data_IF_055722822515
#
_entry.id   IF_055722822515
#
_cell.length_a   1.000
_cell.length_b   1.000
_cell.length_c   1.000
_cell.angle_alpha   90.00
_cell.angle_beta   90.00
_cell.angle_gamma   90.00
#
_symmetry.space_group_name_H-M   'P 1'
#
loop_
_entity.id
_entity.type
_entity.pdbx_description
1 polymer ?
#
# COMPACT_ATOMS: atom_id res chain seq x y z
N UNK A 1 -15.76 19.47 0.57
CA UNK A 1 -15.28 19.14 1.91
C UNK A 1 -13.86 20.37 1.96
N UNK A 2 -13.81 21.33 2.53
CA UNK A 2 -12.87 21.81 2.77
C UNK A 2 -11.50 21.37 2.91
N UNK A 3 -10.40 22.30 1.62
CA UNK A 3 -9.11 21.69 2.17
C UNK A 3 -9.12 20.16 1.03
N UNK A 4 -9.85 19.66 0.04
CA UNK A 4 -10.05 18.97 -1.03
C UNK A 4 -10.24 19.31 -1.98
N UNK A 5 -9.02 18.49 -3.05
CA UNK A 5 -8.85 19.13 -4.77
C UNK A 5 -9.30 17.71 -4.83
N UNK A 6 -10.75 17.98 -5.92
CA UNK A 6 -10.54 16.52 -7.12
C UNK A 6 -11.03 16.54 -8.37
N UNK A 7 -9.94 16.38 -9.51
CA UNK A 7 -9.93 16.65 -10.68
C UNK A 7 -10.89 16.26 -11.49
N UNK A 8 -11.79 14.94 -11.27
CA UNK A 8 -12.62 15.14 -12.03
C UNK A 8 -13.73 14.25 -10.66
N UNK A 9 -15.12 14.84 -10.46
CA UNK A 9 -16.18 14.49 -9.89
C UNK A 9 -16.41 12.97 -9.75
N UNK A 10 -16.28 12.57 -11.57
CA UNK A 10 -17.18 11.15 -11.80
C UNK A 10 -15.82 9.63 -11.14
N UNK A 11 -14.81 10.48 -10.65
CA UNK A 11 -13.74 9.38 -9.81
C UNK A 11 -14.00 9.64 -8.41
N UNK A 12 -14.68 9.89 -7.78
CA UNK A 12 -15.03 9.71 -6.58
C UNK A 12 -16.62 9.20 -6.33
N UNK A 13 -16.33 7.87 -6.26
CA UNK A 13 -18.10 7.58 -5.57
C UNK A 13 -18.80 7.97 -4.62
N UNK A 14 -20.19 7.15 -4.66
CA UNK A 14 -20.32 7.59 -3.11
C UNK A 14 -20.55 7.03 -2.19
N UNK A 15 -20.54 7.74 -1.16
CA UNK A 15 -19.75 6.89 0.42
C UNK A 15 -18.71 7.14 0.85
N UNK A 16 -17.63 7.68 -0.58
CA UNK A 16 -15.96 8.06 -0.34
C UNK A 16 -15.66 8.96 0.68
N UNK A 17 -14.88 9.01 1.93
CA UNK A 17 -14.58 9.87 2.84
C UNK A 17 -13.26 10.53 1.92
N UNK A 18 -13.26 11.53 1.93
CA UNK A 18 -11.72 12.51 1.78
C UNK A 18 -11.45 13.49 3.15
N UNK A 19 -10.59 13.51 3.94
CA UNK A 19 -10.12 14.15 4.64
C UNK A 19 -9.40 15.35 4.06
N UNK A 20 -9.24 16.59 5.12
CA UNK A 20 -8.71 17.83 4.39
C UNK A 20 -7.64 17.44 4.11
N UNK A 21 -6.74 18.29 2.79
CA UNK A 21 -5.29 17.34 2.62
C UNK A 21 -5.44 16.72 1.45
N UNK A 22 -6.45 16.03 1.29
CA UNK A 22 -6.98 15.25 0.22
C UNK A 22 -6.97 15.40 -1.37
N UNK A 23 -6.20 15.20 -2.26
CA UNK A 23 -6.30 15.53 -3.59
C UNK A 23 -6.44 14.30 -4.02
N UNK A 24 -7.41 13.97 -5.05
CA UNK A 24 -7.39 13.03 -6.24
C UNK A 24 -7.14 13.39 -7.64
N UNK A 25 -6.48 13.30 -7.96
CA UNK A 25 -5.72 13.32 -9.38
C UNK A 25 -6.68 13.23 -10.32
N UNK A 26 -6.66 13.99 -11.54
CA UNK A 26 -7.76 13.43 -12.94
C UNK A 26 -7.62 11.72 -12.79
N UNK A 27 -6.53 11.14 -12.78
CA UNK A 27 -6.31 9.51 -13.09
C UNK A 27 -6.61 8.79 -11.55
N UNK A 28 -6.67 9.54 -10.20
CA UNK A 28 -6.78 8.91 -9.34
C UNK A 28 -8.68 8.13 -9.53
N UNK A 29 -8.95 7.61 -8.63
CA UNK A 29 -10.16 6.75 -8.09
C UNK A 29 -10.17 6.16 -6.90
N UNK A 30 -11.38 6.88 -6.65
CA UNK A 30 -12.11 6.64 -4.98
C UNK A 30 -13.15 6.25 -5.17
N UNK A 31 -13.41 4.38 -4.73
CA UNK A 31 -14.66 3.66 -5.22
C UNK A 31 -15.67 3.65 -3.68
N UNK A 32 -16.72 2.84 -3.68
CA UNK A 32 -18.04 3.38 -2.84
C UNK A 32 -17.18 2.84 -1.03
N UNK A 33 -17.60 3.88 -0.30
CA UNK A 33 -17.04 4.08 0.51
C UNK A 33 -15.39 3.49 1.49
N UNK A 34 -14.53 4.40 0.32
CA UNK A 34 -13.01 4.31 0.36
C UNK A 34 -13.33 5.49 0.78
N UNK A 35 -11.56 5.61 1.35
CA UNK A 35 -11.43 7.10 1.65
C UNK A 35 -9.71 7.30 1.54
N UNK A 36 -9.51 8.58 2.55
CA UNK A 36 -8.56 8.73 3.12
C UNK A 36 -8.40 9.48 4.32
N UNK A 37 -7.45 9.45 5.59
CA UNK A 37 -7.94 10.25 6.50
C UNK A 37 -6.74 11.50 6.76
N UNK A 38 -6.49 11.51 5.70
CA UNK A 38 -5.79 12.93 5.98
C UNK A 38 -5.17 13.59 4.66
N UNK A 39 -3.88 13.87 5.03
CA UNK A 39 -3.25 14.49 3.54
C UNK A 39 -3.13 13.06 2.68
N UNK A 40 -3.04 13.04 1.89
CA UNK A 40 -2.50 12.30 0.76
C UNK A 40 -3.08 12.56 -0.89
N UNK A 41 -2.41 12.21 -1.33
CA UNK A 41 -2.31 12.61 -3.51
C UNK A 41 -2.45 10.92 -3.73
N UNK A 42 -4.03 11.33 -4.18
CA UNK A 42 -4.57 10.10 -4.94
C UNK A 42 -4.35 10.15 -6.76
N UNK A 43 -3.46 9.50 -7.07
CA UNK A 43 -3.20 9.27 -8.70
C UNK A 43 -3.47 7.90 -9.00
N UNK A 44 -4.13 7.02 -8.06
CA UNK A 44 -4.05 5.61 -8.57
C UNK A 44 -5.60 5.32 -7.90
N UNK A 45 -5.61 3.61 -7.97
CA UNK A 45 -7.43 3.33 -7.75
C UNK A 45 -7.30 2.69 -6.19
N UNK A 46 -8.40 3.30 -5.52
CA UNK A 46 -8.71 2.84 -4.01
C UNK A 46 -9.70 2.15 -4.53
N UNK A 47 -10.04 0.69 -4.33
CA UNK A 47 -10.71 0.30 -4.15
C UNK A 47 -11.56 0.01 -3.03
N UNK A 48 -13.16 -0.23 -3.43
CA UNK A 48 -14.29 -0.26 -2.62
C UNK A 48 -13.82 -0.58 -0.90
N UNK A 49 -14.34 0.49 0.20
CA UNK A 49 -14.08 0.08 1.43
C UNK A 49 -12.69 0.40 1.97
N UNK A 50 -11.44 0.22 1.01
CA UNK A 50 -9.82 0.75 1.19
C UNK A 50 -10.19 2.19 2.40
N UNK A 51 -9.51 2.17 3.13
CA UNK A 51 -9.13 3.08 3.69
C UNK A 51 -7.25 3.53 4.02
N UNK A 52 -6.61 4.74 3.36
CA UNK A 52 -5.29 5.42 3.12
C UNK A 52 -5.46 5.86 4.60
N UNK A 53 -4.28 5.81 5.41
CA UNK A 53 -3.78 6.72 6.52
C UNK A 53 -3.28 8.15 5.50
N UNK A 54 -3.26 8.99 6.63
CA UNK A 54 -2.61 10.13 6.62
C UNK A 54 -1.19 10.25 6.40
N UNK A 55 -0.99 11.16 5.24
CA UNK A 55 0.46 11.68 4.29
C UNK A 55 0.82 10.12 3.52
N UNK A 56 -0.12 9.63 3.48
CA UNK A 56 0.27 8.12 2.29
C UNK A 56 -0.30 8.49 0.73
N UNK A 57 0.36 8.37 0.06
CA UNK A 57 0.44 8.36 -1.49
C UNK A 57 -0.04 7.70 -2.46
N UNK A 58 -0.90 7.26 -3.03
CA UNK A 58 -1.15 6.51 -4.40
C UNK A 58 -1.00 6.70 -5.68
N UNK A 59 0.51 6.31 -6.23
CA UNK A 59 1.30 7.08 -7.32
C UNK A 59 0.31 6.55 -8.46
N UNK A 60 0.76 7.26 -9.92
CA UNK A 60 0.00 7.19 -11.15
C UNK A 60 -0.46 5.69 -11.39
N UNK A 61 -1.50 5.54 -11.49
CA UNK A 61 -2.03 4.16 -12.23
C UNK A 61 -1.49 2.74 -11.00
N UNK A 62 -1.34 3.20 -9.88
CA UNK A 62 -1.21 2.42 -9.04
C UNK A 62 -2.86 1.43 -8.09
N UNK A 63 -2.71 0.37 -7.92
CA UNK A 63 -4.05 -0.32 -7.84
C UNK A 63 -3.81 -1.05 -6.25
N UNK A 64 -5.30 -1.06 -5.79
CA UNK A 64 -5.12 -1.31 -4.45
C UNK A 64 -6.16 -2.17 -4.62
N UNK A 65 -6.30 -3.61 -4.27
CA UNK A 65 -7.37 -5.16 -3.98
C UNK A 65 -8.34 -4.77 -3.01
N UNK A 66 -9.52 -4.86 -3.22
CA UNK A 66 -9.92 -4.40 -1.71
C UNK A 66 -9.91 -5.63 -1.03
N UNK A 67 -9.76 -7.23 -0.92
CA UNK A 67 -9.40 -8.00 0.40
C UNK A 67 -8.57 -8.37 -0.27
N UNK A 68 -7.71 -9.16 0.56
CA UNK A 68 -6.37 -10.27 0.13
C UNK A 68 -7.50 -11.58 -0.75
N UNK A 69 -6.14 -11.59 -1.24
CA UNK A 69 -6.88 -12.70 -2.08
C UNK A 69 -6.48 -14.08 -1.89
N UNK A 70 -7.20 -14.95 -2.40
CA UNK A 70 -7.66 -15.92 -1.47
C UNK A 70 -9.22 -16.36 -0.80
N UNK A 71 -9.89 -15.46 -0.78
CA UNK A 71 -10.77 -15.50 0.00
C UNK A 71 -11.16 -15.15 1.24
N UNK A 72 -10.07 -13.76 1.57
CA UNK A 72 -10.07 -13.53 2.94
C UNK A 72 -11.48 -12.49 2.72
N UNK A 73 -11.73 -12.40 4.30
CA UNK A 73 -12.74 -11.19 4.76
C UNK A 73 -11.88 -10.04 5.07
N UNK A 74 -11.28 -9.69 4.76
CA UNK A 74 -10.18 -8.89 5.52
C UNK A 74 -10.18 -7.72 4.84
N UNK A 75 -10.44 -6.31 4.83
CA UNK A 75 -10.29 -4.93 4.14
C UNK A 75 -8.74 -5.42 3.74
N UNK A 76 -8.37 -4.47 2.84
CA UNK A 76 -6.78 -3.91 2.50
C UNK A 76 -7.07 -2.81 3.09
N UNK A 77 -5.66 -1.88 4.08
CA UNK A 77 -5.99 -0.85 4.20
C UNK A 77 -4.61 -0.43 4.27
N UNK A 78 -4.25 1.51 3.96
CA UNK A 78 -2.77 1.30 3.57
C UNK A 78 -2.64 2.43 5.37
N UNK A 79 -1.55 2.04 5.73
CA UNK A 79 -1.56 2.89 6.88
C UNK A 79 -0.78 4.30 6.41
N UNK A 80 -0.24 5.16 7.61
CA UNK A 80 0.34 6.36 7.48
C UNK A 80 1.81 6.76 7.08
N UNK A 81 1.84 7.36 6.15
CA UNK A 81 3.41 8.06 5.49
C UNK A 81 3.94 6.80 4.41
N UNK A 82 3.14 6.07 4.05
CA UNK A 82 3.17 5.27 3.35
C UNK A 82 2.93 5.48 1.83
N UNK A 83 3.64 4.57 1.02
CA UNK A 83 3.79 5.36 -0.40
C UNK A 83 3.84 3.81 -1.39
N UNK A 84 2.93 3.83 -2.27
CA UNK A 84 2.41 2.94 -3.85
C UNK A 84 2.81 3.30 -4.86
N UNK A 85 4.24 3.16 -5.16
CA UNK A 85 4.95 3.79 -6.51
C UNK A 85 3.54 3.89 -7.77
N UNK A 86 4.12 4.29 -8.83
CA UNK A 86 3.34 4.07 -10.36
C UNK A 86 3.17 2.79 -10.97
N UNK A 87 2.33 2.26 -10.99
CA UNK A 87 1.91 1.24 -11.60
C UNK A 87 2.22 -0.07 -10.56
N UNK A 88 2.12 0.33 -9.62
CA UNK A 88 2.17 -0.62 -8.37
C UNK A 88 0.96 -1.18 -8.18
N UNK A 89 1.14 -2.77 -7.60
CA UNK A 89 -0.71 -3.66 -7.03
C UNK A 89 -0.32 -3.53 -5.59
N UNK A 90 -1.23 -3.96 -4.83
CA UNK A 90 -1.21 -3.51 -3.19
C UNK A 90 -2.22 -4.71 -3.27
N UNK A 91 -1.98 -6.52 -3.35
CA UNK A 91 -2.86 -7.44 -2.56
C UNK A 91 -3.13 -7.41 -1.24
N UNK A 92 -2.30 -7.17 -0.36
CA UNK A 92 -2.18 -6.81 1.16
C UNK A 92 -1.94 -5.50 1.50
N UNK A 93 -2.56 -5.72 3.39
CA UNK A 93 -1.88 -4.65 4.25
C UNK A 93 -0.81 -3.60 3.97
N UNK A 94 -0.98 -2.92 3.96
CA UNK A 94 0.47 -1.63 4.13
C UNK A 94 0.54 -1.40 5.64
N UNK A 95 1.03 -1.66 6.59
CA UNK A 95 1.59 -0.65 7.88
C UNK A 95 1.75 0.93 7.25
N UNK A 96 1.96 1.67 8.52
CA UNK A 96 3.01 2.77 8.19
C UNK A 96 4.36 2.49 8.06
N UNK A 97 4.64 3.62 7.14
CA UNK A 97 6.24 3.90 6.94
C UNK A 97 6.65 3.28 5.74
N UNK A 98 5.66 2.50 4.94
CA UNK A 98 5.99 1.34 3.85
C UNK A 98 6.13 1.67 2.39
N UNK A 99 7.00 1.35 1.80
CA UNK A 99 6.94 1.65 0.13
C UNK A 99 6.76 0.71 -0.65
N UNK A 100 5.93 0.40 -1.58
CA UNK A 100 5.89 -0.58 -2.47
C UNK A 100 6.31 0.13 -4.01
N UNK A 101 7.50 -0.84 -3.95
CA UNK A 101 8.38 -0.07 -5.35
C UNK A 101 7.35 0.16 -6.87
N UNK A 102 7.46 1.21 -7.88
CA UNK A 102 7.00 1.15 -9.07
C UNK A 102 7.08 -0.18 -9.40
N UNK A 103 5.69 -0.53 -10.43
CA UNK A 103 5.66 -1.30 -11.13
C UNK A 103 5.61 -3.09 -10.45
N UNK A 104 5.65 -2.49 -9.34
CA UNK A 104 5.51 -4.31 -8.63
C UNK A 104 4.13 -4.42 -8.12
N UNK A 105 3.90 -5.59 -8.31
CA UNK A 105 2.24 -6.14 -7.93
C UNK A 105 2.47 -7.08 -6.84
N UNK A 106 1.88 -6.96 -6.01
CA UNK A 106 1.98 -8.06 -4.78
C UNK A 106 1.18 -8.26 -3.99
N UNK A 107 0.68 -9.90 -4.61
CA UNK A 107 -0.50 -10.47 -3.77
C UNK A 107 -0.28 -10.84 -3.00
N UNK A 108 -1.18 -11.34 -1.63
CA UNK A 108 -1.14 -12.08 -0.80
C UNK A 108 -0.30 -13.56 -1.16
N UNK A 109 -0.30 -14.18 -1.87
CA UNK A 109 0.24 -15.62 -1.93
C UNK A 109 1.47 -15.31 -2.64
N UNK A 110 1.95 -14.07 -3.51
CA UNK A 110 3.37 -13.63 -3.76
C UNK A 110 4.81 -14.13 -2.63
N UNK A 111 5.26 -15.04 -3.33
CA UNK A 111 6.61 -15.38 -2.32
C UNK A 111 7.60 -14.33 -2.56
N UNK A 112 8.50 -13.83 -1.42
CA UNK A 112 9.54 -13.63 -1.79
C UNK A 112 10.15 -13.46 -0.57
N UNK A 113 11.67 -12.48 -0.80
CA UNK A 113 12.63 -12.91 0.20
C UNK A 113 12.56 -11.85 1.36
N UNK A 114 12.39 -11.88 2.80
CA UNK A 114 12.28 -11.18 3.91
C UNK A 114 13.74 -10.94 3.91
N UNK A 115 14.41 -9.61 4.00
CA UNK A 115 15.91 -9.21 4.42
C UNK A 115 15.94 -8.72 6.16
N UNK A 116 16.70 -9.23 6.90
CA UNK A 116 16.76 -8.97 7.86
C UNK A 116 18.22 -8.68 8.52
N UNK A 117 18.64 -7.81 9.30
CA UNK A 117 19.87 -7.77 9.94
C UNK A 117 20.63 -9.24 9.96
N UNK A 118 19.97 -10.44 10.86
CA UNK A 118 20.83 -11.57 10.91
C UNK A 118 20.32 -12.63 10.05
N UNK A 119 19.69 -12.15 8.78
CA UNK A 119 19.29 -13.30 7.98
C UNK A 119 18.27 -13.36 6.67
N UNK A 120 17.94 -13.74 5.74
CA UNK A 120 17.00 -13.94 4.81
C UNK A 120 16.24 -15.30 5.25
N UNK A 121 14.93 -14.78 4.65
CA UNK A 121 13.92 -16.05 4.91
C UNK A 121 13.12 -16.04 3.46
N UNK A 122 12.49 -17.04 3.18
CA UNK A 122 11.69 -16.90 2.04
C UNK A 122 10.27 -17.40 2.71
N UNK A 123 9.50 -15.92 2.18
CA UNK A 123 8.00 -16.34 3.23
C UNK A 123 6.59 -15.65 1.88
N UNK A 124 5.39 -15.57 2.18
CA UNK A 124 4.23 -15.43 1.82
C UNK A 124 4.51 -13.63 1.84
N UNK A 125 4.07 -12.93 1.09
CA UNK A 125 3.63 -11.79 1.63
C UNK A 125 2.56 -11.05 2.33
N UNK A 126 1.58 -12.22 2.53
CA UNK A 126 0.24 -12.34 3.57
C UNK A 126 1.01 -12.28 4.97
N UNK A 127 1.98 -13.02 5.31
CA UNK A 127 3.09 -12.81 6.34
C UNK A 127 3.45 -11.67 6.93
N UNK A 128 3.27 -9.97 5.99
CA UNK A 128 3.45 -9.03 6.17
C UNK A 128 2.40 -8.55 6.34
N UNK A 129 1.33 -8.62 5.94
CA UNK A 129 0.50 -7.56 5.75
C UNK A 129 0.15 -6.64 6.97
N UNK A 130 0.20 -5.44 7.04
CA UNK A 130 -0.38 -4.78 7.89
C UNK A 130 1.40 -4.38 8.88
N UNK A 131 2.21 -4.70 8.73
CA UNK A 131 3.56 -4.82 9.54
C UNK A 131 3.96 -2.81 9.00
N UNK A 132 4.74 -2.43 9.86
CA UNK A 132 5.30 -1.29 9.61
C UNK A 132 6.58 -1.36 9.03
N UNK A 133 7.06 -0.23 8.35
CA UNK A 133 8.52 -0.27 8.22
C UNK A 133 9.06 -0.87 7.19
N UNK A 134 8.57 -1.35 6.15
CA UNK A 134 8.59 -2.23 5.04
C UNK A 134 9.00 -1.68 3.87
N UNK A 135 10.62 -1.82 2.65
CA UNK A 135 10.29 -1.62 1.85
C UNK A 135 10.18 -3.23 0.99
N UNK A 136 9.00 -3.10 -0.37
CA UNK A 136 8.99 -4.17 -0.69
C UNK A 136 9.57 -3.75 -2.38
N UNK A 137 10.50 -4.66 -2.71
CA UNK A 137 10.84 -4.35 -4.21
C UNK A 137 11.44 -5.60 -4.96
N UNK A 138 11.60 -5.30 -6.02
CA UNK A 138 12.20 -6.21 -7.36
C UNK A 138 13.68 -6.00 -7.34
N UNK A 139 14.35 -7.09 -7.33
CA UNK A 139 15.77 -7.26 -7.22
C UNK A 139 16.17 -6.99 -8.72
N UNK A 140 16.83 -5.89 -9.14
CA UNK A 140 16.71 -5.48 -10.38
C UNK A 140 17.73 -6.66 -11.19
N UNK A 141 18.63 -7.55 -10.85
CA UNK A 141 19.93 -8.22 -11.01
C UNK A 141 19.10 -10.09 -11.28
N UNK A 142 18.36 -10.28 -10.14
CA UNK A 142 17.30 -11.32 -10.28
C UNK A 142 16.37 -11.64 -10.47
N UNK A 143 15.65 -10.31 -10.19
CA UNK A 143 14.37 -10.39 -10.42
C UNK A 143 13.30 -10.87 -9.23
N UNK A 144 14.23 -11.15 -8.10
CA UNK A 144 13.40 -12.03 -6.70
C UNK A 144 12.71 -10.30 -6.32
N UNK A 145 11.26 -10.51 -5.92
CA UNK A 145 10.78 -10.06 -5.09
C UNK A 145 11.29 -10.37 -3.55
N UNK A 146 11.66 -8.85 -3.01
CA UNK A 146 12.38 -8.82 -1.59
C UNK A 146 11.26 -7.46 -0.89
N UNK A 147 11.21 -8.64 0.50
CA UNK A 147 11.13 -7.07 1.69
C UNK A 147 11.89 -6.82 2.92
N UNK A 148 12.51 -5.31 3.22
CA UNK A 148 13.40 -5.25 3.91
C UNK A 148 12.93 -4.29 4.58
N UNK A 149 13.44 -3.53 6.17
CA UNK A 149 13.22 -2.70 6.95
C UNK A 149 13.63 -1.25 5.71
N UNK A 150 12.63 0.09 5.97
CA UNK A 150 13.26 1.06 5.55
C UNK A 150 14.28 1.50 6.17
N UNK A 151 14.08 1.65 7.43
CA UNK A 151 15.50 2.31 8.27
C UNK A 151 15.82 1.27 9.61
N UNK A 152 16.52 1.47 9.82
CA UNK A 152 16.49 1.03 11.13
C UNK A 152 17.40 -0.28 11.00
N UNK A 153 18.53 -0.32 10.94
CA UNK A 153 19.84 -1.47 11.48
C UNK A 153 18.94 -2.24 12.73
N UNK A 154 19.06 -3.31 13.18
CA UNK A 154 18.51 -3.92 14.39
C UNK A 154 17.40 -4.91 14.62
N UNK A 155 16.56 -4.46 12.87
CA UNK A 155 15.38 -5.20 12.96
C UNK A 155 15.68 -7.07 12.60
N UNK A 156 15.25 -7.97 13.83
CA UNK A 156 15.62 -9.43 13.03
C UNK A 156 14.26 -9.95 12.51
N UNK A 157 14.94 -11.40 11.93
CA UNK A 157 13.74 -12.12 11.34
C UNK A 157 12.29 -12.50 12.12
N UNK A 158 12.60 -12.54 13.65
CA UNK A 158 12.04 -13.03 14.84
C UNK A 158 10.89 -11.78 14.77
N UNK A 159 11.56 -10.75 15.17
CA UNK A 159 10.52 -9.31 15.07
C UNK A 159 9.88 -8.63 14.63
N UNK A 160 10.49 -9.21 12.91
CA UNK A 160 9.21 -9.05 11.62
C UNK A 160 8.43 -9.68 11.24
N UNK A 161 8.22 -11.11 12.01
CA UNK A 161 7.15 -12.44 11.80
C UNK A 161 6.89 -12.39 12.88
N UNK A 162 6.91 -11.39 13.91
CA UNK A 162 6.33 -11.38 15.53
C UNK A 162 6.11 -10.69 15.64
#
# INVERSE_FOLDING_TARGET
>A
PPKVRIGDASRVRLGAHLAPGSVVMHEGFVNFNAGTLGTSMVEGRISQGVVVGDGSDIGGGASIMGTLSGGGKHKISVGERSLLGANSGLGISLGNDCVLEAGLYLTAGSKLTLIAEDGKQEIKASELSGKDNLLFRRNSISGAVEALPREGAGVTLNSLLH
#
